data_IF_521864629907
#
_entry.id   IF_521864629907
#
_cell.length_a   1.000
_cell.length_b   1.000
_cell.length_c   1.000
_cell.angle_alpha   90.00
_cell.angle_beta   90.00
_cell.angle_gamma   90.00
#
_symmetry.space_group_name_H-M   'P 1'
#
loop_
_entity.id
_entity.type
_entity.pdbx_description
1 polymer ?
#
# COMPACT_ATOMS: atom_id res chain seq x y z
N UNK A 1 44.69 -47.31 68.41
CA UNK A 1 43.15 -46.98 67.63
C UNK A 1 44.04 -47.19 66.24
N UNK A 2 43.11 -48.68 65.69
CA UNK A 2 41.97 -48.69 64.76
C UNK A 2 42.40 -48.17 63.51
N UNK A 3 42.11 -48.26 61.87
CA UNK A 3 42.05 -49.86 61.58
C UNK A 3 42.15 -49.53 60.14
N UNK A 4 42.40 -50.84 58.89
CA UNK A 4 41.82 -50.71 57.84
C UNK A 4 41.95 -49.52 56.65
N UNK A 5 42.66 -49.67 55.46
CA UNK A 5 42.07 -50.56 54.28
C UNK A 5 41.29 -49.84 53.51
N UNK A 6 41.32 -49.73 52.02
CA UNK A 6 40.42 -50.28 50.86
C UNK A 6 40.23 -49.16 50.17
N UNK A 7 40.66 -49.54 48.69
CA UNK A 7 39.76 -49.16 47.57
C UNK A 7 37.79 -48.92 47.75
N UNK A 8 38.02 -47.83 47.00
CA UNK A 8 36.66 -48.16 46.77
C UNK A 8 36.31 -47.11 44.78
N UNK A 9 36.84 -48.22 44.07
CA UNK A 9 36.09 -48.67 43.31
C UNK A 9 35.93 -47.49 42.02
N UNK A 10 36.22 -47.64 40.54
CA UNK A 10 34.93 -47.40 39.50
C UNK A 10 33.85 -46.90 39.67
N UNK A 11 33.64 -45.90 39.68
CA UNK A 11 32.10 -45.55 39.66
C UNK A 11 31.63 -44.70 38.63
N UNK A 12 31.26 -45.78 37.09
CA UNK A 12 30.41 -45.31 36.20
C UNK A 12 31.11 -44.10 35.35
N UNK A 13 31.80 -44.59 34.07
CA UNK A 13 30.93 -44.43 32.90
C UNK A 13 29.49 -43.13 32.85
N UNK A 14 29.45 -42.35 31.82
CA UNK A 14 28.40 -41.07 31.84
C UNK A 14 28.38 -40.31 32.70
N UNK A 15 29.25 -39.66 32.89
CA UNK A 15 29.20 -38.20 32.64
C UNK A 15 29.50 -38.23 31.28
N UNK A 16 28.72 -38.73 30.23
CA UNK A 16 26.85 -37.78 29.71
C UNK A 16 27.62 -37.30 28.75
N UNK A 17 28.53 -37.00 27.83
CA UNK A 17 28.04 -36.55 26.53
C UNK A 17 27.13 -36.70 26.10
N UNK A 18 26.00 -35.44 26.75
CA UNK A 18 24.85 -35.01 26.12
C UNK A 18 25.84 -33.75 25.38
N UNK A 19 26.48 -34.26 24.48
CA UNK A 19 26.73 -33.21 23.22
C UNK A 19 25.41 -33.34 22.96
N UNK A 20 24.65 -32.43 23.24
CA UNK A 20 23.31 -32.26 22.37
C UNK A 20 23.44 -32.04 21.43
N UNK A 21 23.09 -32.66 20.28
CA UNK A 21 22.78 -32.19 19.07
C UNK A 21 21.82 -31.62 18.57
N UNK A 22 21.63 -30.37 19.40
CA UNK A 22 20.53 -29.27 19.09
C UNK A 22 21.67 -27.68 18.87
N UNK A 23 20.85 -27.07 17.66
CA UNK A 23 21.69 -26.25 16.76
C UNK A 23 21.77 -25.23 18.11
N UNK A 24 23.15 -24.58 17.77
CA UNK A 24 23.36 -23.40 18.46
C UNK A 24 22.58 -22.53 18.09
N UNK A 25 22.36 -21.35 19.10
CA UNK A 25 21.36 -19.86 19.24
C UNK A 25 21.80 -19.56 17.51
N UNK A 26 22.75 -19.29 17.43
CA UNK A 26 23.22 -18.59 16.21
C UNK A 26 22.80 -19.64 14.74
N UNK A 27 23.07 -20.96 14.98
CA UNK A 27 22.83 -21.67 13.92
C UNK A 27 20.78 -21.79 13.49
N UNK A 28 20.27 -21.75 15.09
CA UNK A 28 18.60 -21.53 14.99
C UNK A 28 18.46 -19.60 14.11
N UNK A 29 18.87 -18.81 14.50
CA UNK A 29 18.80 -17.60 14.43
C UNK A 29 18.98 -17.28 13.08
N UNK A 30 20.49 -18.31 11.98
CA UNK A 30 20.76 -18.24 10.78
C UNK A 30 19.21 -18.80 10.23
N UNK A 31 18.92 -19.61 10.44
CA UNK A 31 17.81 -20.23 9.80
C UNK A 31 16.36 -19.58 9.71
N UNK A 32 16.20 -18.95 10.80
CA UNK A 32 15.38 -18.26 11.25
C UNK A 32 14.98 -17.16 9.84
N UNK A 33 16.29 -16.52 10.10
CA UNK A 33 16.72 -15.72 9.14
C UNK A 33 16.02 -15.80 7.66
N UNK A 34 16.89 -17.20 7.04
CA UNK A 34 16.52 -17.46 5.66
C UNK A 34 15.38 -18.08 5.53
N UNK A 35 14.23 -18.64 6.74
CA UNK A 35 12.95 -18.72 6.34
C UNK A 35 11.88 -17.30 6.28
N UNK A 36 12.62 -16.53 6.98
CA UNK A 36 11.78 -15.19 6.92
C UNK A 36 12.08 -14.48 5.61
N UNK A 37 13.51 -14.18 5.59
CA UNK A 37 14.07 -13.90 3.84
C UNK A 37 12.97 -14.73 2.59
N UNK A 38 12.68 -16.22 2.60
CA UNK A 38 12.30 -16.84 1.08
C UNK A 38 10.64 -15.98 1.61
N UNK A 39 10.13 -16.42 3.01
CA UNK A 39 8.55 -16.09 2.55
C UNK A 39 8.42 -14.28 2.66
N UNK A 40 9.33 -13.71 2.58
CA UNK A 40 9.44 -12.52 2.00
C UNK A 40 9.44 -12.26 0.60
N UNK A 41 10.76 -12.70 -0.18
CA UNK A 41 10.71 -13.04 -1.14
C UNK A 41 9.19 -13.47 -2.03
N UNK A 42 9.03 -14.52 -1.61
CA UNK A 42 8.08 -15.62 -1.95
C UNK A 42 6.37 -14.24 -2.35
N UNK A 43 6.21 -13.34 -0.70
CA UNK A 43 5.51 -12.74 -0.56
C UNK A 43 5.34 -11.62 -1.80
N UNK A 44 6.78 -11.11 -1.88
CA UNK A 44 6.71 -10.04 -3.20
C UNK A 44 6.18 -10.06 -4.33
N UNK A 45 6.25 -11.82 -4.89
CA UNK A 45 6.42 -11.75 -6.36
C UNK A 45 4.64 -12.36 -5.84
N UNK A 46 3.93 -12.78 -4.84
CA UNK A 46 2.83 -13.05 -5.26
C UNK A 46 2.00 -11.33 -5.19
N UNK A 47 2.45 -10.38 -4.16
CA UNK A 47 1.77 -9.30 -4.82
C UNK A 47 2.48 -8.35 -6.22
N UNK A 48 3.78 -8.56 -6.53
CA UNK A 48 3.43 -8.20 -7.95
C UNK A 48 3.00 -8.87 -9.12
N UNK A 49 2.53 -10.08 -9.04
CA UNK A 49 1.41 -10.58 -9.81
C UNK A 49 -0.25 -10.47 -9.33
N UNK A 50 0.19 -9.28 -8.60
CA UNK A 50 -1.44 -9.43 -8.55
C UNK A 50 -2.30 -10.18 -7.01
N UNK A 51 -1.56 -10.95 -6.18
CA UNK A 51 -2.54 -11.84 -5.63
C UNK A 51 -2.03 -11.62 -4.48
N UNK A 52 -2.92 -10.44 -4.14
CA UNK A 52 -2.82 -9.53 -2.58
C UNK A 52 -2.89 -10.62 -1.50
N UNK A 53 -4.03 -11.81 -1.55
CA UNK A 53 -4.57 -12.10 -0.63
C UNK A 53 -3.32 -13.07 -0.86
N UNK A 54 -2.61 -13.98 -1.13
CA UNK A 54 -1.73 -14.66 -0.65
C UNK A 54 -0.48 -14.24 -0.39
N UNK A 55 0.18 -13.31 -0.63
CA UNK A 55 1.21 -12.30 -0.56
C UNK A 55 0.85 -11.74 0.93
N UNK A 56 0.29 -11.05 1.03
CA UNK A 56 -0.53 -10.87 2.77
C UNK A 56 -0.65 -11.78 3.71
N UNK A 57 -1.02 -13.15 3.50
CA UNK A 57 -1.31 -14.26 4.16
C UNK A 57 -0.18 -14.60 4.83
N UNK A 58 0.95 -14.68 3.57
CA UNK A 58 2.57 -15.08 4.02
C UNK A 58 3.52 -13.53 5.01
N UNK A 59 3.36 -12.40 4.62
CA UNK A 59 3.78 -11.29 5.40
C UNK A 59 3.29 -11.17 6.70
N UNK A 60 1.91 -11.79 6.97
CA UNK A 60 1.58 -11.67 8.27
C UNK A 60 2.05 -13.20 9.38
N UNK A 61 2.71 -13.95 8.76
CA UNK A 61 3.70 -15.11 9.15
C UNK A 61 5.14 -14.17 9.66
N UNK A 62 5.32 -13.12 9.03
CA UNK A 62 6.66 -12.55 9.55
C UNK A 62 6.20 -10.99 9.63
N UNK A 63 6.02 -10.77 10.19
CA UNK A 63 5.38 -9.21 10.91
C UNK A 63 6.64 -8.41 11.59
N UNK A 64 7.46 -8.51 11.98
CA UNK A 64 8.78 -7.90 11.95
C UNK A 64 9.68 -7.99 11.53
N UNK A 65 9.65 -8.36 10.20
CA UNK A 65 10.89 -8.98 9.61
C UNK A 65 10.73 -7.90 8.38
N UNK A 66 12.37 -6.99 8.30
CA UNK A 66 12.49 -5.61 7.28
C UNK A 66 10.90 -4.76 7.42
N UNK A 67 10.49 -4.34 6.03
CA UNK A 67 9.21 -3.72 6.02
C UNK A 67 8.20 -4.16 6.18
N UNK A 68 8.00 -5.40 6.27
CA UNK A 68 6.61 -6.02 5.97
C UNK A 68 5.08 -5.05 6.58
N UNK A 69 5.56 -4.31 7.81
CA UNK A 69 4.25 -3.25 8.49
C UNK A 69 4.20 -2.28 7.32
N UNK A 70 5.34 -1.65 6.67
CA UNK A 70 4.96 -0.68 5.52
C UNK A 70 4.47 -1.14 4.47
N UNK A 71 4.57 -2.29 3.42
CA UNK A 71 4.33 -3.59 2.40
C UNK A 71 3.08 -3.34 3.07
N UNK A 72 2.15 -3.80 3.97
CA UNK A 72 0.97 -4.40 4.62
C UNK A 72 0.10 -3.04 4.79
N UNK A 73 0.67 -1.86 5.03
CA UNK A 73 0.32 -0.69 4.79
C UNK A 73 -0.70 -0.41 3.27
N UNK A 74 0.38 -0.51 2.28
CA UNK A 74 0.88 0.37 1.24
C UNK A 74 -0.40 -0.40 0.46
N UNK A 75 -0.61 -2.17 0.47
CA UNK A 75 -1.26 -3.10 -0.26
C UNK A 75 -2.40 -2.33 -0.01
N UNK A 76 -3.41 -1.88 1.29
CA UNK A 76 -4.67 -1.33 1.41
C UNK A 76 -4.96 -0.22 0.54
N UNK A 77 -3.94 1.00 0.22
CA UNK A 77 -4.13 1.93 -0.30
C UNK A 77 -3.92 1.25 -1.86
N UNK A 78 -3.59 0.83 -2.15
CA UNK A 78 -3.29 -0.07 -3.70
C UNK A 78 -4.15 -0.53 -3.73
N UNK A 79 -5.18 -1.52 -2.81
CA UNK A 79 -6.11 -2.69 -3.52
C UNK A 79 -7.29 -1.60 -3.91
N UNK A 80 -7.28 -0.04 -3.24
CA UNK A 80 -8.60 0.98 -3.37
C UNK A 80 -8.25 1.21 -4.42
N UNK A 81 -6.81 1.83 -4.96
CA UNK A 81 -6.71 2.36 -6.15
C UNK A 81 -7.03 1.39 -7.08
N UNK A 82 -6.78 0.34 -7.31
CA UNK A 82 -7.50 -0.43 -8.37
C UNK A 82 -8.65 -1.00 -8.86
N UNK A 83 -9.51 -0.23 -7.90
CA UNK A 83 -10.76 -0.13 -8.26
C UNK A 83 -11.10 1.02 -9.09
N UNK A 84 -10.73 1.94 -9.02
CA UNK A 84 -10.77 2.69 -9.67
C UNK A 84 -10.31 3.14 -11.23
N UNK A 85 -9.54 2.15 -11.56
CA UNK A 85 -8.44 2.21 -13.09
C UNK A 85 -9.62 1.73 -14.09
N UNK A 86 -10.23 0.90 -14.11
CA UNK A 86 -11.49 0.67 -15.27
C UNK A 86 -12.17 2.07 -15.82
N UNK A 87 -12.25 2.22 -14.74
CA UNK A 87 -13.15 3.88 -15.51
C UNK A 87 -11.94 5.40 -16.15
N UNK A 88 -10.69 5.36 -15.46
CA UNK A 88 -9.85 5.85 -16.11
C UNK A 88 -9.36 5.17 -17.62
N UNK A 89 -9.37 4.04 -17.34
CA UNK A 89 -8.75 3.45 -18.75
C UNK A 89 -9.94 3.92 -19.34
N UNK A 90 -11.22 3.55 -19.43
CA UNK A 90 -12.65 3.61 -20.41
C UNK A 90 -12.58 5.30 -20.67
N UNK A 91 -12.15 5.99 -19.57
CA UNK A 91 -11.37 7.55 -20.56
C UNK A 91 -10.92 7.89 -21.33
N UNK A 92 -9.29 6.73 -21.75
CA UNK A 92 -8.71 7.31 -22.58
C UNK A 92 -9.06 6.71 -23.93
N UNK A 93 -8.10 7.03 -25.56
CA UNK A 93 -8.68 6.29 -26.06
C UNK A 93 -7.88 5.78 -26.54
N UNK A 94 -6.25 5.25 -26.07
CA UNK A 94 -6.21 3.55 -26.23
C UNK A 94 -5.84 3.37 -24.66
N UNK A 95 -6.88 2.25 -24.39
CA UNK A 95 -6.61 2.09 -23.02
C UNK A 95 -5.38 1.63 -22.10
N UNK A 96 -4.56 1.00 -23.24
CA UNK A 96 -3.19 0.20 -23.01
C UNK A 96 -1.91 1.29 -22.89
N UNK A 97 -2.34 2.86 -23.26
CA UNK A 97 -1.56 3.96 -22.95
C UNK A 97 -1.72 4.60 -21.32
N UNK A 98 -2.23 4.01 -20.17
CA UNK A 98 -2.39 4.43 -19.28
C UNK A 98 -1.18 4.17 -18.17
N UNK A 99 -0.67 5.31 -18.04
CA UNK A 99 0.34 5.63 -17.07
C UNK A 99 0.27 6.71 -15.90
N UNK A 100 0.35 5.42 -14.88
CA UNK A 100 0.27 6.31 -13.70
C UNK A 100 1.22 7.11 -13.51
N UNK A 101 1.20 8.51 -12.94
CA UNK A 101 2.37 9.51 -12.74
C UNK A 101 2.60 9.76 -10.81
N UNK A 102 1.11 9.45 -10.31
CA UNK A 102 1.35 9.94 -9.34
C UNK A 102 -0.16 9.29 -8.35
N UNK A 103 -0.48 9.05 -7.40
CA UNK A 103 -1.88 8.67 -6.83
C UNK A 103 -1.79 9.58 -5.11
N UNK A 104 -2.84 10.44 -4.78
CA UNK A 104 -3.06 10.85 -3.95
C UNK A 104 -4.17 10.77 -3.16
N UNK A 105 -3.69 10.45 -1.76
CA UNK A 105 -5.61 9.66 -1.23
C UNK A 105 -5.18 10.94 -0.04
N UNK A 106 -6.41 12.08 -0.46
CA UNK A 106 -6.80 12.69 0.84
C UNK A 106 -7.77 12.26 1.40
N UNK A 107 -7.11 12.39 3.34
CA UNK A 107 -8.34 11.54 3.97
C UNK A 107 -8.96 12.62 4.62
N UNK A 108 -10.16 12.92 5.79
CA UNK A 108 -11.03 13.52 6.17
C UNK A 108 -9.92 14.34 7.33
N UNK A 109 -9.08 14.41 7.49
CA UNK A 109 -8.11 15.04 8.74
C UNK A 109 -7.94 16.00 7.94
N UNK A 110 -8.06 17.17 8.42
CA UNK A 110 -7.95 18.62 8.51
C UNK A 110 -6.70 18.74 8.82
N UNK A 111 -5.90 19.53 7.85
CA UNK A 111 -4.10 19.89 7.57
C UNK A 111 -4.48 20.98 8.92
N UNK A 112 -3.14 20.92 9.68
CA UNK A 112 -2.72 21.99 10.80
C UNK A 112 -2.65 23.20 10.10
N UNK A 113 -2.46 24.23 10.70
CA UNK A 113 -2.50 25.63 10.87
C UNK A 113 -3.15 26.35 10.08
N UNK A 114 -4.37 26.40 9.39
CA UNK A 114 -5.16 26.75 9.15
C UNK A 114 -6.16 28.25 9.73
N UNK A 115 -5.80 29.37 9.10
CA UNK A 115 -7.52 30.22 9.70
C UNK A 115 -8.44 29.29 10.10
N UNK A 116 -9.63 30.61 10.54
CA UNK A 116 -10.89 30.33 11.49
C UNK A 116 -11.73 29.92 9.95
N UNK A 117 -11.58 30.76 8.69
CA UNK A 117 -11.99 31.07 7.31
C UNK A 117 -12.20 29.59 6.90
N UNK A 118 -10.81 28.81 6.55
CA UNK A 118 -10.51 28.02 6.08
C UNK A 118 -11.00 26.26 6.60
N UNK A 119 -11.00 27.02 8.08
CA UNK A 119 -11.33 25.53 9.05
C UNK A 119 -12.78 25.29 8.59
N UNK A 120 -14.05 26.33 8.26
CA UNK A 120 -15.02 26.22 8.29
C UNK A 120 -15.58 25.19 6.93
N UNK A 121 -14.55 25.57 5.84
CA UNK A 121 -14.52 25.13 4.87
C UNK A 121 -14.00 23.73 4.75
N UNK A 122 -13.12 23.51 5.40
CA UNK A 122 -12.12 22.14 5.29
C UNK A 122 -13.37 21.36 6.46
N UNK A 123 -14.09 21.51 7.40
CA UNK A 123 -14.96 20.56 7.90
C UNK A 123 -16.06 20.35 6.78
N UNK A 124 -16.68 21.25 6.01
CA UNK A 124 -17.67 20.95 4.97
C UNK A 124 -17.18 19.66 4.01
N UNK A 125 -16.07 20.45 3.52
CA UNK A 125 -15.28 18.80 2.36
C UNK A 125 -15.35 17.65 3.01
N UNK A 126 -14.40 17.76 4.45
CA UNK A 126 -14.22 16.63 5.36
C UNK A 126 -15.35 15.31 5.39
N UNK A 127 -16.60 16.39 5.38
CA UNK A 127 -18.22 15.81 5.60
C UNK A 127 -18.68 15.54 4.71
N UNK A 128 -18.50 16.31 3.29
CA UNK A 128 -18.76 15.56 2.39
C UNK A 128 -18.06 14.57 1.26
N UNK A 129 -16.80 14.67 1.29
CA UNK A 129 -15.88 14.24 0.49
C UNK A 129 -15.12 12.52 0.97
N UNK A 130 -15.63 12.94 2.25
CA UNK A 130 -14.66 11.85 3.35
C UNK A 130 -15.35 11.11 4.70
N UNK A 131 -16.92 11.42 4.72
CA UNK A 131 -18.15 11.15 5.38
C UNK A 131 -17.74 9.94 6.21
N UNK A 132 -17.29 8.63 5.40
CA UNK A 132 -17.07 7.40 6.22
C UNK A 132 -15.64 7.07 6.49
N UNK A 133 -14.98 8.39 6.43
CA UNK A 133 -12.98 7.75 7.25
C UNK A 133 -12.60 7.43 5.44
N UNK A 134 -13.07 7.18 4.43
CA UNK A 134 -12.64 7.17 3.15
C UNK A 134 -11.84 7.92 2.45
N UNK A 135 -11.06 8.12 1.75
CA UNK A 135 -10.34 9.06 0.98
C UNK A 135 -10.91 9.97 -0.16
N UNK A 136 -10.54 10.77 -0.64
CA UNK A 136 -10.79 11.46 -1.86
C UNK A 136 -9.48 11.03 -2.53
N UNK A 137 -9.70 9.77 -4.02
CA UNK A 137 -8.29 9.42 -4.61
C UNK A 137 -8.07 10.57 -5.91
N UNK A 138 -7.49 10.79 -5.64
CA UNK A 138 -6.73 11.85 -6.78
C UNK A 138 -5.68 11.00 -7.82
N UNK A 139 -5.55 11.00 -8.75
CA UNK A 139 -4.62 9.76 -9.86
C UNK A 139 -4.19 10.85 -10.72
N UNK A 140 -2.91 11.26 -10.99
CA UNK A 140 -2.07 12.25 -11.67
C UNK A 140 -1.85 11.22 -12.88
N UNK A 141 -2.29 11.57 -14.05
CA UNK A 141 -2.09 9.98 -14.87
C UNK A 141 -2.03 10.90 -16.23
N UNK A 142 -0.68 9.98 -17.66
CA UNK A 142 -1.00 9.99 -18.85
C UNK A 142 -1.39 9.36 -19.78
N UNK A 143 -1.80 9.16 -20.84
CA UNK A 143 -2.05 8.69 -21.85
C UNK A 143 -1.90 9.30 -23.06
N UNK A 144 -2.46 8.18 -24.16
CA UNK A 144 -2.43 8.61 -25.60
C UNK A 144 -3.89 9.00 -25.90
N UNK A 145 -4.21 10.44 -26.61
CA UNK A 145 -5.24 11.08 -26.77
C UNK A 145 -5.64 10.74 -28.32
N UNK A 146 -6.74 11.49 -28.48
CA UNK A 146 -6.89 11.14 -29.68
C UNK A 146 -6.80 11.44 -31.07
N UNK A 147 -5.30 11.67 -30.93
CA UNK A 147 -4.07 12.12 -32.27
C UNK A 147 -2.81 11.24 -32.19
N UNK A 148 -2.92 10.82 -31.14
CA UNK A 148 -1.49 10.06 -31.85
C UNK A 148 -0.77 10.81 -30.56
N UNK A 149 -1.11 12.00 -29.78
CA UNK A 149 -0.15 12.49 -29.03
C UNK A 149 -0.24 12.30 -27.27
N UNK A 150 0.68 12.08 -26.21
CA UNK A 150 0.60 12.08 -24.92
C UNK A 150 0.00 13.20 -24.64
N UNK A 151 -1.62 12.96 -23.64
CA UNK A 151 -2.15 14.01 -22.86
C UNK A 151 -1.78 13.69 -21.04
N UNK A 152 -2.12 14.76 -20.12
CA UNK A 152 -2.05 14.47 -19.02
C UNK A 152 -3.29 14.77 -18.09
N UNK A 153 -3.28 14.46 -16.99
CA UNK A 153 -4.80 15.20 -16.48
C UNK A 153 -4.82 14.27 -14.75
N UNK A 154 -6.15 14.73 -14.57
CA UNK A 154 -6.00 14.21 -12.98
C UNK A 154 -7.27 13.37 -13.26
N UNK A 155 -7.76 12.61 -12.81
CA UNK A 155 -9.21 11.84 -12.42
C UNK A 155 -9.27 11.60 -10.82
N UNK A 156 -10.19 12.13 -10.49
CA UNK A 156 -11.05 12.06 -8.92
C UNK A 156 -12.16 11.39 -8.54
N UNK A 157 -12.27 10.65 -6.89
CA UNK A 157 -12.82 9.61 -7.21
C UNK A 157 -13.34 10.00 -5.34
N UNK A 158 -14.46 9.33 -5.16
CA UNK A 158 -14.34 9.29 -3.91
C UNK A 158 -15.12 7.96 -3.25
N UNK A 159 -15.32 7.64 -2.21
CA UNK A 159 -15.43 6.24 -1.52
C UNK A 159 -17.33 6.62 -0.80
N UNK A 160 -18.04 5.91 -1.65
CA UNK A 160 -19.48 5.71 -0.85
C UNK A 160 -19.38 4.77 -0.23
N UNK A 161 -21.34 4.07 -0.31
CA UNK A 161 -21.69 3.04 0.61
C UNK A 161 -21.49 1.91 -0.45
N UNK A 162 -21.34 1.63 -1.79
CA UNK A 162 -21.70 0.81 -3.03
C UNK A 162 -20.07 0.67 -3.49
N UNK A 163 -19.11 1.73 -3.13
CA UNK A 163 -17.63 1.45 -3.54
C UNK A 163 -17.40 2.99 -4.14
N UNK A 164 -16.49 2.90 -5.24
CA UNK A 164 -16.13 4.39 -5.68
C UNK A 164 -17.18 5.00 -6.65
N UNK A 165 -17.19 6.45 -6.33
CA UNK A 165 -17.90 7.60 -6.90
C UNK A 165 -16.51 8.24 -8.37
N UNK A 166 -17.25 8.12 -9.13
CA UNK A 166 -16.27 8.83 -10.36
C UNK A 166 -16.48 11.14 -10.34
N UNK A 167 -15.87 11.50 -9.79
CA UNK A 167 -16.12 12.89 -9.48
C UNK A 167 -15.91 13.72 -10.56
N UNK A 168 -14.74 13.10 -11.16
CA UNK A 168 -14.45 14.01 -12.81
C UNK A 168 -13.30 14.40 -12.97
N UNK A 169 -12.23 14.72 -14.08
CA UNK A 169 -11.61 14.88 -14.62
C UNK A 169 -11.47 16.38 -14.72
N UNK A 170 -9.40 16.20 -14.91
CA UNK A 170 -9.12 17.79 -15.12
C UNK A 170 -7.97 17.39 -15.92
N UNK A 171 -7.87 18.37 -16.97
CA UNK A 171 -6.25 18.69 -18.01
C UNK A 171 -5.48 18.98 -17.22
N UNK A 172 -5.91 20.07 -15.94
CA UNK A 172 -4.59 20.86 -15.39
C UNK A 172 -5.12 21.63 -13.74
N UNK A 173 -4.29 21.82 -13.41
CA UNK A 173 -4.51 22.25 -11.77
C UNK A 173 -4.48 23.53 -11.31
N UNK A 174 -4.32 24.20 -13.15
CA UNK A 174 -4.46 25.79 -12.85
C UNK A 174 -6.26 26.21 -13.08
N UNK A 175 -7.11 26.26 -12.63
CA UNK A 175 -8.60 26.46 -13.33
C UNK A 175 -8.59 27.23 -14.44
N UNK A 176 -8.06 28.16 -14.63
CA UNK A 176 -7.91 29.37 -15.68
C UNK A 176 -7.33 28.53 -17.28
N UNK A 177 -6.67 27.36 -16.84
CA UNK A 177 -6.28 26.21 -18.05
C UNK A 177 -7.19 25.33 -18.42
N UNK A 178 -8.53 25.33 -17.30
CA UNK A 178 -9.59 24.23 -17.61
C UNK A 178 -10.27 24.82 -18.84
N UNK A 179 -11.23 23.54 -19.38
CA UNK A 179 -12.03 24.11 -19.70
C UNK A 179 -13.48 24.50 -18.93
N UNK A 180 -14.67 25.22 -18.83
CA UNK A 180 -15.81 25.31 -17.68
C UNK A 180 -16.13 24.18 -16.88
N UNK A 181 -16.30 22.90 -17.82
CA UNK A 181 -16.92 21.54 -17.55
C UNK A 181 -15.56 20.90 -16.50
N UNK A 182 -14.18 21.38 -16.67
CA UNK A 182 -13.00 20.72 -15.90
C UNK A 182 -12.81 22.00 -14.45
N UNK A 183 -13.15 22.93 -14.68
CA UNK A 183 -12.89 23.84 -13.96
C UNK A 183 -12.91 23.63 -12.18
N UNK A 184 -14.49 23.22 -11.94
CA UNK A 184 -15.17 22.52 -10.85
C UNK A 184 -14.21 21.88 -10.17
N UNK A 185 -13.40 20.81 -11.12
CA UNK A 185 -12.85 19.14 -10.31
C UNK A 185 -11.37 19.85 -10.09
N UNK A 186 -10.97 20.84 -11.07
CA UNK A 186 -9.62 21.31 -10.65
C UNK A 186 -9.81 22.01 -9.69
N UNK A 187 -10.95 23.18 -9.15
CA UNK A 187 -10.58 24.28 -7.75
C UNK A 187 -10.73 22.75 -6.68
N UNK A 188 -11.62 21.66 -6.97
CA UNK A 188 -11.96 20.59 -5.91
C UNK A 188 -10.66 19.97 -5.74
N UNK A 189 -10.02 19.52 -6.19
CA UNK A 189 -8.41 19.50 -6.09
C UNK A 189 -7.76 19.76 -5.51
N UNK A 190 -7.51 21.00 -5.99
CA UNK A 190 -6.50 22.35 -5.22
C UNK A 190 -6.94 22.33 -3.81
N UNK A 191 -8.77 22.71 -3.74
CA UNK A 191 -8.95 22.43 -2.21
C UNK A 191 -8.73 21.31 -1.20
N UNK A 192 -9.03 20.03 -1.78
CA UNK A 192 -8.18 19.01 -1.19
C UNK A 192 -6.85 18.90 -0.66
N UNK A 193 -6.11 19.25 -1.65
CA UNK A 193 -4.68 19.77 -1.30
C UNK A 193 -4.56 20.96 -0.39
N UNK A 194 -5.68 22.08 -0.44
CA UNK A 194 -5.34 22.73 0.77
C UNK A 194 -5.50 22.88 2.01
N UNK A 195 -6.92 22.42 2.07
CA UNK A 195 -7.66 21.55 3.39
C UNK A 195 -7.34 20.25 3.80
N UNK A 196 -7.24 19.20 3.62
CA UNK A 196 -7.19 17.77 3.72
C UNK A 196 -5.12 17.37 4.05
N UNK A 197 -5.37 16.43 4.58
CA UNK A 197 -4.09 15.69 4.72
C UNK A 197 -4.13 14.49 3.91
N UNK A 198 -2.78 14.44 2.67
CA UNK A 198 -2.24 13.37 2.42
C UNK A 198 -1.89 11.96 3.56
N UNK A 199 -2.82 11.08 2.94
CA UNK A 199 -2.21 9.68 3.15
C UNK A 199 -1.84 8.68 2.74
N UNK A 200 -1.88 7.13 3.11
CA UNK A 200 -1.71 6.38 2.16
C UNK A 200 -0.12 6.67 1.41
N UNK A 201 0.67 5.84 2.03
CA UNK A 201 1.76 5.73 0.99
C UNK A 201 1.29 4.55 0.16
N UNK A 202 2.30 3.92 -1.26
CA UNK A 202 1.94 3.28 -1.97
C UNK A 202 3.43 2.83 -2.80
N UNK A 203 3.61 1.86 -3.02
CA UNK A 203 4.62 1.58 -3.96
C UNK A 203 4.28 1.35 -5.60
N UNK A 204 4.50 2.62 -6.71
CA UNK A 204 4.33 2.97 -7.65
C UNK A 204 4.74 1.79 -8.33
N UNK A 205 5.52 1.42 -8.23
CA UNK A 205 6.75 0.34 -9.06
C UNK A 205 5.77 -1.06 -9.60
N UNK A 206 5.02 -1.09 -8.05
CA UNK A 206 4.02 -2.61 -8.18
C UNK A 206 2.94 -2.02 -8.77
N UNK A 207 2.21 -0.73 -8.90
CA UNK A 207 1.24 -0.46 -9.48
C UNK A 207 1.68 -0.61 -10.48
N UNK A 208 2.87 -0.18 -11.03
CA UNK A 208 2.72 -0.22 -12.82
C UNK A 208 2.86 -1.61 -13.23
N UNK A 209 3.61 -2.69 -12.66
CA UNK A 209 3.37 -3.94 -12.70
C UNK A 209 1.76 -4.26 -13.23
N UNK A 210 1.33 -4.26 -11.95
CA UNK A 210 0.27 -4.43 -11.96
C UNK A 210 -1.17 -4.08 -13.32
N UNK A 211 -0.38 -2.80 -13.20
CA UNK A 211 -1.28 -2.01 -14.36
C UNK A 211 -0.97 -2.63 -15.43
N UNK A 212 0.15 -3.00 -16.09
CA UNK A 212 0.97 -3.01 -16.95
C UNK A 212 -0.03 -4.62 -17.83
N UNK A 213 0.41 -5.87 -16.57
CA UNK A 213 -0.45 -7.12 -16.88
C UNK A 213 -1.80 -7.24 -16.60
N UNK A 214 -2.62 -6.21 -15.90
CA UNK A 214 -3.71 -6.08 -16.26
C UNK A 214 -4.58 -7.24 -14.71
N UNK A 215 -3.63 -7.64 -14.08
CA UNK A 215 -3.88 -8.23 -12.73
C UNK A 215 -4.61 -7.91 -11.96
N UNK A 216 -4.85 -6.50 -11.82
CA UNK A 216 -5.75 -5.88 -10.78
C UNK A 216 -7.15 -6.07 -10.69
N UNK A 217 -7.63 -6.38 -11.72
CA UNK A 217 -8.88 -7.37 -12.25
C UNK A 217 -9.61 -8.00 -10.81
N UNK A 218 -8.65 -8.79 -10.60
CA UNK A 218 -8.95 -9.57 -9.75
C UNK A 218 -8.77 -9.38 -7.71
N UNK A 219 -8.13 -8.02 -7.47
CA UNK A 219 -7.91 -7.57 -6.53
C UNK A 219 -8.95 -7.27 -5.62
N UNK A 220 -9.35 -7.19 -4.47
CA UNK A 220 -10.30 -6.49 -3.86
C UNK A 220 -9.73 -5.78 -2.68
N UNK A 221 -10.72 -4.91 -2.55
CA UNK A 221 -10.37 -4.07 -1.06
C UNK A 221 -9.88 -4.71 0.14
N UNK A 222 -8.47 -4.24 0.36
CA UNK A 222 -7.83 -4.69 1.78
C UNK A 222 -8.23 -4.13 3.09
N UNK A 223 -8.72 -4.28 4.10
CA UNK A 223 -9.22 -3.62 5.42
C UNK A 223 -7.74 -3.39 6.73
#
# INVERSE_FOLDING_TARGET
>A
MKRNTMLILILCVVMGLFVGCGKSEEEKAAELEAQNKATYEEAMELLEDGKYDDGKALLETIPEYKDVSTVLEQIKWESKAYTCLNDIRMGLKNRDSLYIKDIAFFSGDIKEGLGDDDLEMANKMSEIFCAKGEPVIVFFVSGENGFGGSSVGYYAFMYGEKGYEYLGFCSSLDPDKCSDEEETISEMINDCGKYLTVVGEIDLDRIHTIVKDQSYTAIKIIE
#
